data_IF_039211967333
#
_entry.id   IF_039211967333
#
_cell.length_a   1.000
_cell.length_b   1.000
_cell.length_c   1.000
_cell.angle_alpha   90.00
_cell.angle_beta   90.00
_cell.angle_gamma   90.00
#
_symmetry.space_group_name_H-M   'P 1'
#
loop_
_entity.id
_entity.type
_entity.pdbx_description
1 polymer ?
#
# COMPACT_ATOMS: atom_id res chain seq x y z
N UNK A 1 6.05 -10.79 -6.19
CA UNK A 1 6.91 -9.82 -5.34
C UNK A 1 7.43 -8.38 -6.17
N UNK A 2 8.16 -8.74 -7.40
CA UNK A 2 9.39 -7.77 -7.74
C UNK A 2 8.27 -6.25 -7.80
N UNK A 3 7.18 -6.83 -8.72
CA UNK A 3 6.16 -5.84 -9.04
C UNK A 3 5.54 -4.65 -8.15
N UNK A 4 5.21 -5.63 -7.20
CA UNK A 4 4.62 -5.07 -5.89
C UNK A 4 5.81 -3.95 -5.28
N UNK A 5 6.44 -4.58 -5.02
CA UNK A 5 7.24 -3.95 -4.09
C UNK A 5 7.53 -2.18 -4.87
N UNK A 6 8.08 -2.77 -6.01
CA UNK A 6 8.01 -1.37 -6.89
C UNK A 6 6.71 -0.13 -6.45
N UNK A 7 5.84 -0.52 -6.89
CA UNK A 7 4.71 0.31 -6.95
C UNK A 7 4.52 0.79 -5.43
N UNK A 8 5.08 0.08 -4.17
CA UNK A 8 4.81 0.61 -2.71
C UNK A 8 6.14 1.48 -2.49
N UNK A 9 7.18 1.40 -3.46
CA UNK A 9 8.36 2.10 -3.34
C UNK A 9 7.92 3.74 -4.10
N UNK A 10 6.79 3.92 -4.92
CA UNK A 10 6.36 4.98 -5.43
C UNK A 10 6.82 6.05 -5.06
N UNK A 11 5.61 6.34 -3.77
CA UNK A 11 5.80 7.16 -3.08
C UNK A 11 6.88 7.84 -2.04
N UNK A 12 7.79 6.79 -1.79
CA UNK A 12 8.78 7.26 -1.37
C UNK A 12 10.23 7.38 -2.19
N UNK A 13 10.53 6.76 -3.56
CA UNK A 13 11.01 7.52 -4.81
C UNK A 13 10.29 9.06 -5.05
N UNK A 14 9.11 9.17 -4.93
CA UNK A 14 9.32 10.27 -5.40
C UNK A 14 9.27 11.66 -3.68
N UNK A 15 9.63 10.61 -2.97
CA UNK A 15 9.71 12.01 -1.61
C UNK A 15 8.64 12.40 -0.91
N UNK A 16 7.63 11.81 -1.01
CA UNK A 16 6.33 12.17 -0.55
C UNK A 16 6.23 11.53 0.92
N UNK A 17 6.93 10.60 1.16
CA UNK A 17 6.82 9.60 2.50
C UNK A 17 8.38 8.95 2.61
N UNK A 18 8.65 8.72 3.49
CA UNK A 18 9.61 8.57 4.04
C UNK A 18 10.03 6.82 3.88
N UNK A 19 8.99 6.01 4.20
CA UNK A 19 8.28 4.59 4.10
C UNK A 19 7.55 4.28 3.45
N UNK A 20 7.00 3.08 2.68
CA UNK A 20 6.15 2.97 1.62
C UNK A 20 4.37 2.74 2.89
N UNK A 21 4.66 2.26 4.05
CA UNK A 21 3.06 2.38 4.86
C UNK A 21 2.98 3.24 5.17
N UNK A 22 3.66 4.64 5.29
CA UNK A 22 3.21 6.13 5.68
C UNK A 22 2.20 6.79 4.16
N UNK A 23 2.30 6.13 3.05
CA UNK A 23 1.27 6.49 2.08
C UNK A 23 -0.08 6.27 2.45
N UNK A 24 -0.84 7.33 2.71
CA UNK A 24 -2.28 6.79 2.99
C UNK A 24 -3.43 6.04 1.85
N UNK A 25 -2.62 6.26 0.36
CA UNK A 25 -3.36 6.11 -0.96
C UNK A 25 -2.43 4.57 -1.21
N UNK A 26 -2.01 3.74 -0.27
CA UNK A 26 -1.04 2.39 -0.68
C UNK A 26 -1.56 1.67 0.00
N UNK A 27 -2.18 0.33 -0.37
CA UNK A 27 -2.07 -1.10 0.56
C UNK A 27 -0.67 -1.50 0.98
N UNK A 28 0.28 -0.90 1.04
CA UNK A 28 1.63 -0.87 1.47
C UNK A 28 1.74 -1.54 2.95
N UNK A 29 0.73 -1.13 3.77
CA UNK A 29 0.06 -1.63 5.02
C UNK A 29 -0.30 -2.86 5.36
N UNK A 30 -1.59 -3.62 4.35
CA UNK A 30 -1.91 -4.09 4.66
C UNK A 30 -1.15 -5.38 3.99
N UNK A 31 0.12 -5.29 3.21
CA UNK A 31 0.80 -6.28 2.82
C UNK A 31 1.71 -6.65 4.10
N UNK A 32 2.21 -5.30 4.78
CA UNK A 32 2.66 -6.00 6.16
C UNK A 32 1.92 -6.80 7.39
N UNK A 33 1.15 -6.28 7.44
CA UNK A 33 -0.02 -7.07 8.22
C UNK A 33 -1.00 -8.41 8.27
N UNK A 34 -0.63 -9.10 6.69
CA UNK A 34 -0.46 -10.52 6.72
C UNK A 34 -2.07 -10.50 6.36
N UNK A 35 -3.28 -9.83 6.97
CA UNK A 35 -4.62 -10.42 7.31
C UNK A 35 -5.36 -10.25 5.94
N UNK A 36 -5.53 -8.84 5.50
CA UNK A 36 -5.99 -8.81 4.31
C UNK A 36 -5.81 -7.74 2.97
N UNK A 37 -5.00 -8.87 2.06
CA UNK A 37 -4.33 -8.07 0.68
C UNK A 37 -6.09 -8.44 -0.05
N UNK A 38 -6.52 -7.05 -0.79
CA UNK A 38 -6.98 -6.66 -1.76
C UNK A 38 -8.53 -6.45 -1.79
N UNK A 39 -9.31 -6.77 -0.78
CA UNK A 39 -10.51 -6.56 -0.19
C UNK A 39 -11.01 -5.63 0.14
N UNK A 40 -11.77 -4.74 -0.51
CA UNK A 40 -12.48 -2.70 -0.08
C UNK A 40 -13.69 -3.47 0.19
N UNK A 41 -14.15 -3.34 1.46
CA UNK A 41 -15.44 -3.47 1.84
C UNK A 41 -16.42 -2.39 1.05
N UNK A 42 -16.94 -2.92 -0.08
CA UNK A 42 -17.85 -1.92 -0.78
C UNK A 42 -19.58 -2.06 -0.17
N UNK A 43 -19.83 -0.68 0.46
CA UNK A 43 -21.17 -0.45 1.22
C UNK A 43 -22.04 -0.21 0.48
N UNK A 44 -23.17 -0.66 -0.10
CA UNK A 44 -24.14 -0.58 -1.36
C UNK A 44 -25.51 0.17 0.20
N UNK A 45 -25.53 1.28 -0.30
CA UNK A 45 -26.37 2.28 0.09
C UNK A 45 -28.11 2.05 -0.26
#
# INVERSE_FOLDING_TARGET
MEKLNHVHNNPVEAGIVERPEHYLYSSARDYQAAERVGLMRVNFL
#
